data_IF_520984249786
#
_entry.id   IF_520984249786
#
_cell.length_a   1.000
_cell.length_b   1.000
_cell.length_c   1.000
_cell.angle_alpha   90.00
_cell.angle_beta   90.00
_cell.angle_gamma   90.00
#
_symmetry.space_group_name_H-M   'P 1'
#
loop_
_entity.id
_entity.type
_entity.pdbx_description
1 polymer ?
#
# COMPACT_ATOMS: atom_id res chain seq x y z
N UNK A 1 -14.07 1.42 -16.07
CA UNK A 1 -13.79 2.84 -15.05
C UNK A 1 -13.33 2.40 -13.75
N UNK A 2 -11.94 2.20 -13.63
CA UNK A 2 -11.58 2.23 -12.17
C UNK A 2 -11.67 3.62 -11.46
N UNK A 3 -12.60 3.29 -10.09
CA UNK A 3 -12.55 4.68 -9.56
C UNK A 3 -11.38 5.04 -8.95
N UNK A 4 -10.72 6.03 -9.02
CA UNK A 4 -9.24 6.46 -8.66
C UNK A 4 -9.48 6.57 -6.93
N UNK A 5 -10.20 7.30 -6.51
CA UNK A 5 -10.58 7.20 -5.06
C UNK A 5 -12.48 6.86 -4.64
N UNK A 6 -12.32 6.50 -3.60
CA UNK A 6 -13.84 6.79 -3.20
C UNK A 6 -13.57 7.78 -1.57
N UNK A 7 -14.39 8.06 -1.85
CA UNK A 7 -14.59 9.35 -0.39
C UNK A 7 -15.41 8.33 1.04
N UNK A 8 -14.78 8.24 2.04
CA UNK A 8 -15.08 7.41 2.96
C UNK A 8 -15.57 8.42 4.26
N UNK A 9 -15.57 9.44 4.41
CA UNK A 9 -16.06 10.33 5.53
C UNK A 9 -17.68 11.04 4.93
N UNK A 10 -18.23 11.63 6.17
CA UNK A 10 -19.76 11.78 6.04
C UNK A 10 -19.86 13.42 5.55
N UNK A 11 -18.96 14.48 5.83
CA UNK A 11 -18.83 15.62 5.95
C UNK A 11 -18.62 16.29 4.50
N UNK A 12 -18.88 17.79 4.15
CA UNK A 12 -18.08 17.99 2.90
C UNK A 12 -16.53 17.85 2.63
N UNK A 13 -16.86 17.74 1.65
CA UNK A 13 -14.80 17.08 1.06
C UNK A 13 -14.52 17.97 -0.29
N UNK A 14 -13.30 18.68 -0.32
CA UNK A 14 -13.29 19.34 -1.50
C UNK A 14 -13.18 18.09 -2.41
N UNK A 15 -13.24 18.83 -3.73
CA UNK A 15 -13.75 18.29 -5.25
C UNK A 15 -12.16 17.13 -5.15
N UNK A 16 -12.49 16.26 -6.08
CA UNK A 16 -11.34 15.32 -6.24
C UNK A 16 -10.46 15.88 -7.09
N UNK A 17 -10.68 17.03 -8.04
CA UNK A 17 -10.18 17.88 -8.97
C UNK A 17 -9.15 18.73 -8.21
N UNK A 18 -8.99 18.92 -7.11
CA UNK A 18 -8.36 19.86 -5.92
C UNK A 18 -6.96 19.02 -5.58
N UNK A 19 -7.57 17.56 -5.51
CA UNK A 19 -6.49 16.69 -5.55
C UNK A 19 -5.16 16.11 -6.84
N UNK A 20 -5.90 16.71 -8.08
CA UNK A 20 -5.50 16.56 -8.72
C UNK A 20 -3.68 16.49 -8.92
N UNK A 21 -2.93 17.57 -7.92
CA UNK A 21 -1.66 18.25 -7.96
C UNK A 21 -1.31 17.54 -6.67
N UNK A 22 -1.73 16.36 -6.03
CA UNK A 22 -0.97 15.58 -4.85
C UNK A 22 -0.39 14.61 -5.71
N UNK A 23 0.53 13.65 -4.90
CA UNK A 23 1.01 12.89 -5.26
C UNK A 23 0.67 11.55 -5.25
N UNK A 24 -0.52 11.26 -4.27
CA UNK A 24 -0.97 9.78 -4.42
C UNK A 24 -2.06 9.93 -6.39
N UNK A 25 -2.65 11.20 -6.39
CA UNK A 25 -3.46 11.27 -7.09
C UNK A 25 -2.82 10.76 -8.65
N UNK A 26 -1.76 11.42 -8.67
CA UNK A 26 -0.62 11.53 -9.86
C UNK A 26 -0.37 9.97 -10.15
N UNK A 27 -0.14 9.59 -9.51
CA UNK A 27 0.06 8.00 -8.90
C UNK A 27 -0.99 6.98 -9.34
N UNK A 28 -2.11 7.09 -8.73
CA UNK A 28 -3.28 6.23 -9.02
C UNK A 28 -3.51 6.72 -10.39
N UNK A 29 -3.49 7.68 -10.74
CA UNK A 29 -4.21 7.96 -12.40
C UNK A 29 -2.65 7.34 -13.06
N UNK A 30 -1.62 7.62 -12.67
CA UNK A 30 -0.73 6.68 -14.09
C UNK A 30 -0.94 5.50 -13.68
N UNK A 31 -1.52 4.78 -12.76
CA UNK A 31 -1.51 3.20 -13.15
C UNK A 31 -2.44 2.48 -13.40
N UNK A 32 -3.62 3.54 -13.23
CA UNK A 32 -5.22 3.44 -14.16
C UNK A 32 -4.55 3.26 -15.64
N UNK A 33 -3.49 4.17 -16.08
CA UNK A 33 -3.15 4.27 -17.11
C UNK A 33 -2.69 3.32 -17.65
N UNK A 34 -1.85 2.54 -17.18
CA UNK A 34 -0.96 0.82 -17.29
C UNK A 34 0.20 1.82 -16.83
N UNK A 35 0.74 2.62 -16.53
CA UNK A 35 1.67 3.04 -15.53
C UNK A 35 2.98 2.29 -15.18
N UNK A 36 3.94 2.50 -15.20
CA UNK A 36 5.29 1.71 -13.81
C UNK A 36 5.47 2.47 -13.11
N UNK A 37 5.47 1.88 -11.90
CA UNK A 37 6.03 2.31 -10.77
C UNK A 37 7.40 2.77 -10.82
N UNK A 38 8.05 3.58 -10.79
CA UNK A 38 9.40 3.88 -10.48
C UNK A 38 9.94 3.53 -8.78
N UNK A 39 11.41 3.32 -8.70
CA UNK A 39 11.67 2.91 -7.21
C UNK A 39 11.50 3.87 -6.55
N UNK A 40 11.72 5.16 -6.79
CA UNK A 40 11.21 6.17 -5.43
C UNK A 40 9.74 6.12 -5.32
N UNK A 41 9.16 5.78 -6.68
CA UNK A 41 7.62 5.96 -5.77
C UNK A 41 6.61 4.84 -5.16
N UNK A 42 7.59 3.50 -5.61
CA UNK A 42 7.71 2.58 -4.67
C UNK A 42 7.70 2.32 -3.04
N UNK A 43 8.86 2.93 -2.68
CA UNK A 43 9.78 3.27 -1.67
C UNK A 43 8.62 3.83 -0.82
N UNK A 44 8.19 5.62 -1.66
CA UNK A 44 7.02 6.45 -1.04
C UNK A 44 5.95 5.88 -0.77
N UNK A 45 4.99 5.33 -1.90
CA UNK A 45 4.10 4.36 -1.22
C UNK A 45 3.78 2.97 -0.23
N UNK A 46 4.84 2.94 -0.36
CA UNK A 46 5.33 1.69 0.82
C UNK A 46 5.66 2.70 2.14
N UNK A 47 6.10 3.59 2.47
CA UNK A 47 6.62 4.52 3.81
C UNK A 47 4.73 5.08 3.81
N UNK A 48 4.48 5.67 2.64
CA UNK A 48 2.44 6.38 3.22
C UNK A 48 1.82 5.15 3.51
N UNK A 49 1.99 4.22 3.48
CA UNK A 49 1.37 3.13 3.75
C UNK A 49 1.20 2.84 5.31
N UNK A 50 2.41 2.90 5.41
CA UNK A 50 3.25 2.14 6.99
C UNK A 50 2.97 3.31 7.64
N UNK A 51 2.18 4.96 7.42
CA UNK A 51 2.56 5.66 8.20
C UNK A 51 1.06 5.78 8.25
N UNK A 52 0.08 5.03 7.49
CA UNK A 52 -1.27 5.77 7.22
C UNK A 52 -1.79 4.51 8.22
N UNK A 53 -2.42 4.76 9.68
CA UNK A 53 -3.22 4.21 10.20
C UNK A 53 -4.87 3.75 10.25
N UNK A 54 -5.08 3.79 8.81
CA UNK A 54 -6.66 3.55 8.81
C UNK A 54 -7.16 2.87 7.60
N UNK A 55 -6.15 2.47 6.69
CA UNK A 55 -6.52 1.66 5.57
C UNK A 55 -4.97 0.93 5.12
N UNK A 56 -5.20 -0.04 5.15
CA UNK A 56 -3.95 -1.54 5.09
C UNK A 56 -3.25 -1.73 3.28
N UNK A 57 -4.15 -1.10 2.38
CA UNK A 57 -3.90 -1.40 1.06
C UNK A 57 -3.89 0.32 0.61
N UNK A 58 -4.60 1.01 1.07
CA UNK A 58 -4.74 2.40 0.96
C UNK A 58 -4.91 3.81 1.05
N UNK A 59 -4.72 5.04 0.79
CA UNK A 59 -4.17 5.85 1.46
C UNK A 59 -4.77 7.03 1.23
N UNK A 60 -5.38 7.31 2.68
CA UNK A 60 -6.36 8.54 3.42
C UNK A 60 -5.90 10.13 2.74
N UNK A 61 -6.54 10.80 1.91
CA UNK A 61 -6.45 12.02 1.45
C UNK A 61 -7.23 13.12 1.50
N UNK A 62 -7.52 13.93 2.54
CA UNK A 62 -8.71 14.91 2.50
C UNK A 62 -9.68 14.72 2.75
N UNK A 63 -10.01 13.09 2.94
CA UNK A 63 -11.64 12.72 3.22
C UNK A 63 -12.06 11.62 1.77
N UNK A 64 -10.70 11.33 1.08
CA UNK A 64 -10.92 10.38 -0.27
C UNK A 64 -9.92 9.06 0.56
N UNK A 65 -10.11 7.74 -0.25
CA UNK A 65 -9.20 6.42 0.64
C UNK A 65 -8.78 6.23 -1.27
N UNK A 66 -7.22 6.06 -1.30
CA UNK A 66 -7.11 5.68 -3.01
C UNK A 66 -6.80 4.40 -2.49
N UNK A 67 -7.39 3.44 -3.38
CA UNK A 67 -6.45 2.10 -3.16
C UNK A 67 -5.33 1.60 -4.05
N UNK A 68 -4.73 0.73 -3.51
CA UNK A 68 -3.26 0.57 -4.33
C UNK A 68 -3.44 -0.76 -4.09
N UNK A 69 -5.01 -1.80 -3.96
CA UNK A 69 -4.00 -3.03 -3.51
C UNK A 69 -4.04 -3.58 -4.57
N UNK A 70 -4.41 -3.56 -5.76
CA UNK A 70 -3.73 -4.18 -6.74
C UNK A 70 -2.39 -3.90 -7.31
N UNK A 71 -1.87 -3.19 -7.08
CA UNK A 71 0.14 -3.12 -6.66
C UNK A 71 0.55 -3.92 -5.65
N UNK A 72 0.33 -4.01 -4.56
CA UNK A 72 0.42 -4.09 -3.11
C UNK A 72 0.29 -5.43 -2.94
N UNK A 73 1.65 -6.38 -2.65
CA UNK A 73 1.90 -7.43 -1.74
C UNK A 73 2.17 -7.43 -0.46
N UNK A 74 1.96 -8.59 0.24
CA UNK A 74 1.64 -8.72 1.61
C UNK A 74 2.89 -9.34 1.73
N UNK A 75 3.46 -9.05 3.04
CA UNK A 75 4.87 -9.29 3.27
C UNK A 75 4.51 -9.73 5.18
N UNK A 76 5.32 -10.68 5.37
CA UNK A 76 5.36 -11.17 7.01
C UNK A 76 6.89 -10.99 6.96
N UNK A 77 6.84 -10.26 8.51
CA UNK A 77 8.31 -9.50 8.88
C UNK A 77 8.44 -10.23 9.98
N UNK A 78 9.53 -11.04 10.38
CA UNK A 78 10.43 -11.67 11.37
C UNK A 78 11.78 -10.47 11.97
N UNK A 79 11.26 -9.90 13.24
CA UNK A 79 11.73 -9.00 13.88
C UNK A 79 11.95 -9.23 15.65
N UNK A 80 12.95 -9.40 15.95
CA UNK A 80 13.59 -9.15 17.59
C UNK A 80 12.75 -10.25 17.97
N UNK A 81 12.00 -11.77 17.61
CA UNK A 81 11.27 -12.50 18.03
C UNK A 81 9.70 -12.09 17.59
N UNK A 82 9.28 -11.14 17.19
CA UNK A 82 7.71 -10.60 16.61
C UNK A 82 7.68 -11.07 15.02
N UNK A 83 6.17 -11.37 14.67
CA UNK A 83 6.26 -11.35 13.20
C UNK A 83 5.18 -10.02 13.17
N UNK A 84 5.25 -9.47 12.09
CA UNK A 84 4.38 -8.42 11.54
C UNK A 84 4.14 -8.45 10.21
N UNK A 85 3.00 -8.31 10.13
CA UNK A 85 2.08 -7.85 9.02
C UNK A 85 2.88 -6.70 7.93
N UNK A 86 2.95 -6.53 6.81
CA UNK A 86 3.33 -5.29 6.13
C UNK A 86 3.02 -5.74 4.75
N UNK A 87 2.42 -4.19 4.32
CA UNK A 87 2.10 -3.82 2.65
C UNK A 87 2.85 -3.00 2.27
N UNK A 88 3.13 -3.13 1.20
CA UNK A 88 4.74 -3.04 0.02
C UNK A 88 4.35 -3.71 -1.18
N UNK A 89 5.06 -2.62 -1.71
CA UNK A 89 4.85 -3.32 -3.54
C UNK A 89 6.22 -4.20 -3.82
N UNK A 90 6.99 -3.40 -3.10
CA UNK A 90 8.04 -5.12 -3.33
C UNK A 90 9.05 -5.25 -2.36
N UNK A 91 9.63 -6.40 -1.80
CA UNK A 91 10.63 -6.75 -0.39
C UNK A 91 11.57 -5.63 -0.52
N UNK A 92 12.09 -4.88 -1.45
CA UNK A 92 13.19 -3.96 -1.32
C UNK A 92 12.73 -2.75 -0.83
N UNK A 93 11.91 -2.45 -1.44
CA UNK A 93 10.78 -1.15 -0.85
C UNK A 93 10.42 -1.27 0.68
N UNK A 94 10.04 -2.21 1.02
CA UNK A 94 9.77 -2.99 2.41
C UNK A 94 11.30 -2.53 3.24
N UNK A 95 12.00 -3.28 3.03
CA UNK A 95 13.38 -3.20 3.35
C UNK A 95 13.96 -1.80 3.76
N UNK A 96 13.46 -1.04 3.00
CA UNK A 96 13.85 0.66 3.12
C UNK A 96 13.37 1.24 3.98
N UNK A 97 11.88 0.65 4.62
CA UNK A 97 10.83 0.80 5.48
C UNK A 97 11.52 0.40 7.05
N UNK A 98 11.55 -0.56 7.18
CA UNK A 98 12.06 -1.16 8.20
C UNK A 98 13.38 -1.14 8.53
N UNK A 99 13.38 -0.48 9.29
CA UNK A 99 14.79 -0.50 10.38
C UNK A 99 15.18 -1.68 10.98
N UNK A 100 16.45 -1.59 11.50
CA UNK A 100 17.10 -2.82 12.06
C UNK A 100 16.98 -4.05 11.58
N UNK A 101 17.72 -5.20 11.44
CA UNK A 101 17.86 -6.60 11.77
C UNK A 101 16.66 -7.38 11.08
N UNK A 102 16.32 -7.63 10.24
CA UNK A 102 15.24 -8.74 9.77
C UNK A 102 15.55 -10.05 9.85
N UNK A 103 15.22 -11.10 10.70
CA UNK A 103 15.61 -12.36 10.91
C UNK A 103 14.67 -13.09 9.63
N UNK A 104 13.75 -12.73 8.90
CA UNK A 104 13.20 -13.41 8.29
C UNK A 104 12.12 -13.01 7.53
N UNK A 105 12.13 -12.65 6.05
CA UNK A 105 10.93 -12.40 5.31
C UNK A 105 10.13 -12.90 4.55
N UNK A 106 8.97 -13.29 4.20
CA UNK A 106 8.23 -13.95 3.45
C UNK A 106 7.69 -13.52 2.82
N UNK A 107 7.65 -13.12 1.46
CA UNK A 107 6.05 -12.93 0.43
C UNK A 107 5.28 -13.92 1.08
N UNK A 108 4.11 -13.73 1.11
CA UNK A 108 2.45 -14.60 1.15
C UNK A 108 2.00 -14.34 -0.16
N UNK A 109 2.24 -15.29 -1.32
CA UNK A 109 1.72 -15.54 -2.24
C UNK A 109 0.34 -15.68 -1.93
N UNK A 110 -0.92 -14.73 -2.24
CA UNK A 110 -2.08 -15.29 -1.82
C UNK A 110 -2.58 -16.77 -2.24
N UNK A 111 -1.46 -17.91 -2.78
CA UNK A 111 -2.14 -19.45 -2.80
C UNK A 111 -2.70 -20.13 -1.82
N UNK A 112 -3.78 -20.64 -2.11
CA UNK A 112 -4.64 -21.53 -1.23
C UNK A 112 -4.51 -21.74 0.12
N UNK A 113 -5.82 -21.60 1.11
CA UNK A 113 -6.30 -22.03 2.37
C UNK A 113 -6.10 -23.73 2.11
N UNK A 114 -5.11 -24.85 2.16
CA UNK A 114 -5.35 -26.40 2.16
C UNK A 114 -4.28 -26.86 2.74
N UNK A 115 -4.80 -27.41 3.75
CA UNK A 115 -5.26 -28.49 5.06
C UNK A 115 -4.40 -28.79 5.65
N UNK A 116 -4.71 -29.03 7.23
CA UNK A 116 -3.94 -29.70 8.05
C UNK A 116 -4.33 -31.09 8.02
N UNK A 117 -3.82 -32.52 7.28
CA UNK A 117 -3.96 -33.45 7.18
C UNK A 117 -3.39 -34.01 8.53
N UNK A 118 -4.50 -34.90 8.74
CA UNK A 118 -4.67 -35.87 10.23
C UNK A 118 -3.39 -36.36 10.59
#
# INVERSE_FOLDING_TARGET
MKQIASKFVQWDVPELEKLKDSKVYKLRERLDNGGKLSRSEKNWLTRSLQECCHFKCGIALMGYCFDFSDVLKRYFVKQYGHVAEYYAVDKTSLRSVLYGRIEDLCLKHISEPTRPTA
#
